data_IF_124336497704
#
_entry.id   IF_124336497704
#
_cell.length_a   1.000
_cell.length_b   1.000
_cell.length_c   1.000
_cell.angle_alpha   90.00
_cell.angle_beta   90.00
_cell.angle_gamma   90.00
#
_symmetry.space_group_name_H-M   'P 1'
#
loop_
_entity.id
_entity.type
_entity.pdbx_description
1 polymer ?
#
# COMPACT_ATOMS: atom_id res chain seq x y z
N UNK A 1 -13.48 3.69 -18.58
CA UNK A 1 -12.41 4.94 -18.52
C UNK A 1 -11.78 4.59 -16.98
N UNK A 2 -11.64 3.48 -16.07
CA UNK A 2 -10.59 2.95 -15.12
C UNK A 2 -9.30 2.79 -15.08
N UNK A 3 -8.67 2.91 -16.54
CA UNK A 3 -7.54 2.34 -16.50
C UNK A 3 -6.19 3.52 -16.47
N UNK A 4 -6.92 4.40 -16.98
CA UNK A 4 -5.52 5.97 -17.23
C UNK A 4 -5.36 6.56 -15.56
N UNK A 5 -6.56 6.33 -14.96
CA UNK A 5 -5.99 6.94 -13.16
C UNK A 5 -5.02 6.36 -12.08
N UNK A 6 -5.20 4.77 -12.47
CA UNK A 6 -4.79 3.88 -11.92
C UNK A 6 -3.23 4.39 -12.22
N UNK A 7 -2.41 4.42 -13.56
CA UNK A 7 -1.29 4.50 -14.20
C UNK A 7 -0.62 5.64 -13.74
N UNK A 8 -1.50 7.06 -13.25
CA UNK A 8 -1.12 8.39 -13.22
C UNK A 8 -0.71 7.69 -11.93
N UNK A 9 -1.61 7.63 -10.50
CA UNK A 9 -1.50 7.31 -9.08
C UNK A 9 -0.28 6.71 -8.97
N UNK A 10 -0.07 5.25 -9.43
CA UNK A 10 1.31 4.83 -9.89
C UNK A 10 2.74 5.64 -10.15
N UNK A 11 2.58 6.11 -11.02
CA UNK A 11 3.18 7.34 -11.67
C UNK A 11 3.87 8.41 -10.79
N UNK A 12 2.74 9.04 -10.66
CA UNK A 12 3.11 10.28 -9.13
C UNK A 12 4.07 9.27 -7.72
N UNK A 13 3.45 8.29 -7.43
CA UNK A 13 4.02 7.80 -6.25
C UNK A 13 5.33 6.68 -6.61
N UNK A 14 5.53 6.52 -7.73
CA UNK A 14 7.14 6.34 -7.98
C UNK A 14 8.21 7.15 -8.27
N UNK A 15 7.97 8.47 -8.51
CA UNK A 15 8.01 9.79 -8.82
C UNK A 15 8.76 10.12 -7.19
N UNK A 16 7.39 10.33 -6.72
CA UNK A 16 7.44 10.78 -4.82
C UNK A 16 8.76 9.70 -4.27
N UNK A 17 8.57 8.60 -4.27
CA UNK A 17 9.82 7.49 -4.06
C UNK A 17 11.30 8.19 -4.36
N UNK A 18 11.51 8.23 -5.10
CA UNK A 18 12.46 8.80 -5.81
C UNK A 18 12.77 10.00 -5.64
N UNK A 19 11.96 10.82 -5.75
CA UNK A 19 12.54 12.05 -5.45
C UNK A 19 12.87 12.40 -3.91
N UNK A 20 12.21 11.81 -2.88
CA UNK A 20 12.41 12.20 -1.38
C UNK A 20 13.39 11.17 -1.14
N UNK A 21 13.58 10.39 -1.85
CA UNK A 21 14.48 8.79 -1.46
C UNK A 21 13.61 8.17 -0.12
N UNK A 22 12.34 7.58 -0.05
CA UNK A 22 11.37 7.40 0.72
C UNK A 22 11.71 6.11 1.34
N UNK A 23 12.05 5.15 -0.37
CA UNK A 23 12.54 3.80 -0.08
C UNK A 23 13.55 2.98 -0.74
N UNK A 24 14.47 2.61 0.36
CA UNK A 24 15.76 2.30 -0.19
C UNK A 24 16.29 0.51 -0.27
N UNK A 25 17.24 0.02 -0.58
CA UNK A 25 17.32 -1.31 -0.63
C UNK A 25 17.48 -2.08 0.53
N UNK A 26 16.63 -2.99 1.11
CA UNK A 26 16.40 -3.77 2.06
C UNK A 26 15.37 -3.40 3.14
N UNK A 27 15.07 -2.13 2.91
CA UNK A 27 13.83 -1.24 3.79
C UNK A 27 12.78 -2.74 4.24
N UNK A 28 12.23 -2.59 5.31
CA UNK A 28 10.96 -3.06 5.71
C UNK A 28 10.45 -1.87 6.15
N UNK A 29 8.72 -1.90 5.11
CA UNK A 29 7.97 -0.73 5.15
C UNK A 29 6.55 -1.43 6.24
N UNK A 30 6.38 -0.29 7.54
CA UNK A 30 5.36 -1.25 7.99
C UNK A 30 4.22 0.25 7.11
N UNK A 31 2.84 -0.49 6.48
CA UNK A 31 2.06 -0.07 6.11
C UNK A 31 0.79 0.01 7.34
N UNK A 32 0.31 1.01 7.46
CA UNK A 32 -0.94 1.41 8.46
C UNK A 32 -2.08 1.56 7.28
N UNK A 33 -2.93 0.51 7.58
CA UNK A 33 -4.08 0.43 6.88
C UNK A 33 -5.38 0.39 7.75
N UNK A 34 -6.10 1.76 7.76
CA UNK A 34 -7.61 1.87 8.34
C UNK A 34 -8.38 0.89 8.19
N UNK A 35 -8.33 0.25 6.88
CA UNK A 35 -9.38 -0.06 6.00
C UNK A 35 -9.83 0.72 5.29
N UNK A 36 -10.26 1.82 4.83
CA UNK A 36 -11.03 2.83 4.25
C UNK A 36 -10.05 2.49 2.64
N UNK A 37 -10.68 3.15 2.05
CA UNK A 37 -10.36 2.87 0.45
C UNK A 37 -9.02 3.53 -0.19
N UNK A 38 -8.61 4.52 0.69
CA UNK A 38 -7.06 5.59 0.66
C UNK A 38 -6.32 4.69 1.00
N UNK A 39 -6.03 4.15 1.90
CA UNK A 39 -5.29 3.48 2.72
C UNK A 39 -5.03 2.02 2.01
N UNK A 40 -6.63 1.21 1.39
CA UNK A 40 -6.41 -0.40 0.55
C UNK A 40 -5.87 0.62 -0.72
N UNK A 41 -5.72 1.72 -1.22
CA UNK A 41 -5.54 2.17 -2.74
C UNK A 41 -3.90 2.25 -2.56
N UNK A 42 -3.57 2.84 -1.43
CA UNK A 42 -2.11 3.12 -0.78
C UNK A 42 -1.22 1.91 -1.21
N UNK A 43 -1.89 0.77 -0.39
CA UNK A 43 -1.26 -0.69 -0.39
C UNK A 43 -1.10 -1.31 -1.41
N UNK A 44 -2.45 -1.29 -2.29
CA UNK A 44 -2.26 -1.81 -3.61
C UNK A 44 -1.33 -1.50 -4.63
N UNK A 45 -0.67 -0.10 -4.42
CA UNK A 45 -0.20 0.72 -5.50
C UNK A 45 1.30 0.48 -5.21
N UNK A 46 1.33 0.44 -3.24
CA UNK A 46 2.74 0.04 -3.49
C UNK A 46 3.58 -1.33 -3.51
N UNK A 47 2.48 -2.30 -3.37
CA UNK A 47 2.63 -3.73 -3.79
C UNK A 47 2.73 -4.03 -5.06
N UNK A 48 1.90 -3.12 -6.01
CA UNK A 48 2.52 -3.11 -7.15
C UNK A 48 3.74 -2.74 -7.82
N UNK A 49 4.41 -1.06 -7.77
CA UNK A 49 5.61 -1.09 -7.50
C UNK A 49 6.92 -1.94 -6.68
N UNK A 50 6.40 -2.34 -5.59
CA UNK A 50 7.69 -3.67 -5.17
C UNK A 50 7.60 -4.84 -6.55
N UNK A 51 6.46 -5.12 -7.05
CA UNK A 51 6.82 -5.98 -7.80
C UNK A 51 7.75 -5.60 -9.04
N UNK A 52 7.61 -4.39 -9.45
CA UNK A 52 8.08 -3.96 -10.53
C UNK A 52 9.60 -3.11 -10.22
N UNK A 53 9.96 -2.66 -9.23
CA UNK A 53 10.86 -1.86 -8.83
C UNK A 53 12.26 -2.61 -8.72
N UNK A 54 13.02 -2.01 -9.14
CA UNK A 54 14.42 -2.91 -9.47
C UNK A 54 15.40 -2.90 -8.00
N UNK A 55 14.55 -1.75 -6.83
CA UNK A 55 15.03 -1.87 -5.45
C UNK A 55 13.87 -3.07 -4.52
N UNK A 56 14.66 -3.65 -3.77
CA UNK A 56 14.56 -4.89 -2.85
C UNK A 56 13.87 -4.54 -1.08
N UNK A 57 12.22 -4.10 -1.21
CA UNK A 57 12.28 -4.12 0.57
C UNK A 57 10.28 -5.05 0.47
N UNK A 58 10.54 -5.11 1.73
CA UNK A 58 9.47 -5.93 2.41
C UNK A 58 7.96 -4.89 2.87
N UNK A 59 7.03 -5.04 2.83
CA UNK A 59 5.95 -3.90 2.93
C UNK A 59 4.89 -5.21 4.06
N UNK A 60 5.03 -4.82 5.45
CA UNK A 60 3.82 -5.15 6.30
C UNK A 60 3.16 -4.45 6.55
N UNK A 61 1.76 -4.78 6.36
CA UNK A 61 0.57 -4.05 6.29
C UNK A 61 -0.06 -4.75 7.64
N UNK A 62 -0.08 -3.39 8.19
CA UNK A 62 -0.58 -3.46 9.81
C UNK A 62 -2.06 -2.57 10.04
N UNK A 63 -3.33 -3.69 10.41
CA UNK A 63 -4.67 -2.73 10.78
C UNK A 63 -4.76 -2.67 12.66
N UNK A 64 -5.04 -1.69 12.93
CA UNK A 64 -5.66 -1.69 14.05
C UNK A 64 -7.07 -1.87 14.31
N UNK A 65 -7.36 -2.69 15.09
CA UNK A 65 -8.68 -3.28 15.72
C UNK A 65 -8.97 -2.44 16.90
N UNK A 66 -9.68 -1.51 16.85
CA UNK A 66 -9.96 -0.38 17.67
C UNK A 66 -11.25 -0.88 18.87
N UNK A 67 -11.77 -2.00 18.33
CA UNK A 67 -12.86 -2.59 19.27
C UNK A 67 -14.20 -2.41 18.93
N UNK A 68 -14.57 -1.82 18.24
CA UNK A 68 -15.79 -0.48 18.34
C UNK A 68 -16.74 -1.47 17.09
N UNK A 69 -18.08 -1.54 17.79
CA UNK A 69 -18.86 -2.53 17.31
C UNK A 69 -19.38 -2.39 16.02
N UNK A 70 -19.47 -3.56 14.86
CA UNK A 70 -19.47 -3.61 13.77
C UNK A 70 -18.37 -3.21 12.65
N UNK A 71 -17.25 -3.56 13.33
CA UNK A 71 -15.99 -3.01 12.43
C UNK A 71 -15.79 -4.58 12.02
N UNK A 72 -15.57 -4.76 10.74
CA UNK A 72 -15.35 -5.25 9.52
C UNK A 72 -13.93 -5.84 9.71
N UNK A 73 -13.04 -5.88 10.50
CA UNK A 73 -11.69 -6.59 10.42
C UNK A 73 -11.53 -7.91 9.20
N UNK A 74 -12.76 -8.88 9.09
CA UNK A 74 -12.04 -9.75 8.31
C UNK A 74 -12.01 -9.01 6.69
N UNK A 75 -12.93 -8.25 5.80
CA UNK A 75 -12.67 -7.34 4.99
C UNK A 75 -10.94 -6.95 4.66
N UNK A 76 -10.34 -6.32 6.08
CA UNK A 76 -9.10 -6.14 5.79
C UNK A 76 -8.14 -6.78 5.76
N UNK A 77 -8.56 -8.64 6.35
CA UNK A 77 -7.83 -9.70 6.74
C UNK A 77 -7.58 -10.21 5.19
N UNK A 78 -8.84 -9.98 4.11
CA UNK A 78 -9.04 -11.06 3.19
C UNK A 78 -8.21 -10.00 2.08
N UNK A 79 -7.88 -8.77 2.20
CA UNK A 79 -7.09 -7.76 1.17
C UNK A 79 -5.77 -8.18 1.47
N UNK A 80 -4.87 -8.54 2.92
CA UNK A 80 -3.73 -8.36 3.17
C UNK A 80 -2.88 -10.01 2.61
N UNK A 81 -4.04 -10.69 2.43
CA UNK A 81 -3.39 -11.97 1.43
C UNK A 81 -4.04 -12.55 0.39
N UNK A 82 -4.56 -11.23 -0.18
CA UNK A 82 -5.02 -11.95 -1.61
C UNK A 82 -3.39 -10.89 -2.53
#
# INVERSE_FOLDING_TARGET
MISNTSNLVRKRTGRAIRDFNLIEEGDVILAAVSGGKDSLSMLRVLTILKKKAPVKFKIIPVNLDQGFPGYRSDIVEKFFIS
#
